data_IF_600668560909
#
_entry.id   IF_600668560909
#
_cell.length_a   1.000
_cell.length_b   1.000
_cell.length_c   1.000
_cell.angle_alpha   90.00
_cell.angle_beta   90.00
_cell.angle_gamma   90.00
#
_symmetry.space_group_name_H-M   'P 1'
#
loop_
_entity.id
_entity.type
_entity.pdbx_description
1 polymer ?
#
# COMPACT_ATOMS: atom_id res chain seq x y z
N UNK A 1 -9.06 10.74 -17.35
CA UNK A 1 -8.25 11.41 -15.64
C UNK A 1 -6.77 11.23 -16.37
N UNK A 2 -6.33 13.03 -15.97
CA UNK A 2 -5.14 12.84 -15.43
C UNK A 2 -4.24 12.29 -14.79
N UNK A 3 -3.22 11.63 -14.35
CA UNK A 3 -2.21 10.90 -13.47
C UNK A 3 -1.96 12.36 -12.03
N UNK A 4 -2.26 12.25 -11.27
CA UNK A 4 -2.19 13.03 -10.45
C UNK A 4 -0.40 13.25 -9.70
N UNK A 5 0.25 14.48 -10.44
CA UNK A 5 1.21 14.36 -9.26
C UNK A 5 1.19 14.54 -8.01
N UNK A 6 2.68 13.56 -7.35
CA UNK A 6 2.81 13.53 -5.94
C UNK A 6 2.83 15.06 -5.62
N UNK A 7 2.11 15.66 -4.56
CA UNK A 7 2.09 16.61 -4.00
C UNK A 7 3.21 16.50 -2.45
N UNK A 8 4.37 16.44 -1.96
CA UNK A 8 4.45 16.65 -0.36
C UNK A 8 3.95 16.94 0.45
N UNK A 9 3.14 18.70 0.03
CA UNK A 9 2.18 19.19 1.03
C UNK A 9 1.07 18.04 2.26
N UNK A 10 0.49 17.07 1.05
CA UNK A 10 -0.22 16.48 1.72
C UNK A 10 -0.06 15.70 2.95
N UNK A 11 -1.34 14.98 3.60
CA UNK A 11 -0.57 14.61 4.81
C UNK A 11 -0.43 13.26 4.65
N UNK A 12 1.00 12.51 4.90
CA UNK A 12 1.48 11.40 4.84
C UNK A 12 0.33 10.20 5.82
N UNK A 13 0.41 8.76 5.16
CA UNK A 13 -0.05 7.59 5.85
C UNK A 13 0.58 7.28 7.42
N UNK A 14 -0.16 7.28 8.51
CA UNK A 14 0.56 6.50 9.30
C UNK A 14 0.90 4.78 9.19
N UNK A 15 1.76 4.50 9.09
CA UNK A 15 1.86 2.75 9.40
C UNK A 15 2.39 1.93 10.55
N UNK A 16 1.66 1.14 10.76
CA UNK A 16 1.57 0.88 12.23
C UNK A 16 1.94 -0.65 11.92
N UNK A 17 3.28 -1.14 12.59
CA UNK A 17 3.56 -3.14 12.49
C UNK A 17 2.78 -3.62 13.36
N UNK A 18 2.21 -4.43 12.80
CA UNK A 18 0.67 -5.49 13.24
C UNK A 18 1.37 -6.92 13.71
N UNK A 19 2.50 -7.15 12.84
CA UNK A 19 3.41 -8.57 13.54
C UNK A 19 4.49 -8.54 12.35
N UNK A 20 5.41 -9.27 12.88
CA UNK A 20 6.99 -10.03 12.18
C UNK A 20 6.78 -10.72 12.72
N UNK A 21 6.92 -12.53 11.63
CA UNK A 21 7.19 -13.70 11.74
C UNK A 21 7.83 -14.00 10.88
N UNK A 22 9.08 -14.97 10.95
CA UNK A 22 9.70 -16.01 10.17
C UNK A 22 8.73 -17.12 9.81
N UNK A 23 8.79 -17.58 8.78
CA UNK A 23 8.07 -18.62 8.13
C UNK A 23 8.89 -20.04 8.14
N UNK A 24 8.10 -20.43 8.85
CA UNK A 24 8.77 -21.94 9.27
C UNK A 24 9.09 -22.58 8.33
N UNK A 25 7.90 -22.98 7.71
CA UNK A 25 7.31 -23.64 6.77
C UNK A 25 8.09 -23.43 4.93
N UNK A 26 8.39 -21.94 5.07
CA UNK A 26 9.00 -21.20 3.80
C UNK A 26 10.60 -20.86 4.51
N UNK A 27 11.33 -21.90 4.37
CA UNK A 27 12.67 -21.18 4.68
C UNK A 27 13.48 -20.36 4.40
N UNK A 28 13.88 -18.94 5.33
CA UNK A 28 14.72 -18.09 4.25
C UNK A 28 13.19 -16.98 3.95
N UNK A 29 12.26 -17.03 4.12
CA UNK A 29 11.13 -16.22 4.34
C UNK A 29 11.00 -15.71 5.37
N UNK A 30 10.27 -14.37 5.54
CA UNK A 30 9.72 -13.83 6.86
C UNK A 30 8.69 -13.17 6.04
N UNK A 31 7.21 -12.53 7.04
CA UNK A 31 6.27 -11.98 7.03
C UNK A 31 6.14 -10.68 8.00
N UNK A 32 5.82 -9.40 7.27
CA UNK A 32 5.56 -8.54 7.81
C UNK A 32 3.74 -7.75 7.39
N UNK A 33 3.17 -7.72 8.73
CA UNK A 33 1.72 -7.16 8.43
C UNK A 33 2.20 -5.86 8.82
N UNK A 34 1.50 -4.55 8.12
CA UNK A 34 1.15 -3.20 8.72
C UNK A 34 -0.14 -2.75 8.44
N UNK A 35 -0.37 -2.12 9.20
CA UNK A 35 -1.99 -1.31 9.08
C UNK A 35 -0.91 0.39 8.63
N UNK A 36 -2.02 0.51 7.46
CA UNK A 36 -1.62 1.82 7.10
C UNK A 36 -2.92 2.49 6.98
N UNK A 37 -2.63 3.74 7.93
CA UNK A 37 -4.16 4.39 7.78
C UNK A 37 -3.96 5.70 6.77
N UNK A 38 -4.57 5.99 6.12
CA UNK A 38 -4.57 7.70 5.83
C UNK A 38 -5.36 8.19 5.85
N UNK A 39 -5.22 9.85 6.48
CA UNK A 39 -5.89 10.85 6.57
C UNK A 39 -6.76 11.16 5.42
N UNK A 40 -7.51 11.90 5.81
CA UNK A 40 -8.47 12.83 4.64
C UNK A 40 -7.34 13.14 3.47
N UNK A 41 -7.03 13.18 2.36
CA UNK A 41 -6.65 13.93 1.54
C UNK A 41 -4.64 13.21 1.36
N UNK A 42 -4.89 12.00 2.33
CA UNK A 42 -3.31 11.84 2.87
C UNK A 42 -2.47 11.27 1.33
N UNK A 43 -1.44 10.91 0.87
CA UNK A 43 -0.78 10.79 0.34
C UNK A 43 0.73 10.02 0.35
N UNK A 44 0.80 8.29 0.12
CA UNK A 44 2.87 8.59 -0.12
C UNK A 44 3.66 8.68 -1.38
N UNK A 45 4.84 9.18 -1.57
CA UNK A 45 5.34 9.07 -2.26
C UNK A 45 5.53 7.72 -3.05
N UNK A 46 5.75 8.16 -4.32
CA UNK A 46 6.09 6.95 -5.41
C UNK A 46 7.33 6.53 -4.51
N UNK A 47 7.64 5.10 -4.33
CA UNK A 47 8.37 3.82 -4.03
C UNK A 47 8.26 2.99 -4.58
N UNK A 48 9.39 2.13 -4.34
CA UNK A 48 9.89 0.84 -5.03
C UNK A 48 9.64 -0.51 -3.79
N UNK A 49 9.15 -1.61 -3.87
CA UNK A 49 9.05 -2.74 -3.38
C UNK A 49 10.33 -3.12 -3.77
N UNK A 50 11.31 -3.95 -3.15
CA UNK A 50 13.08 -4.03 -3.55
C UNK A 50 12.20 -5.76 -3.71
N UNK A 51 12.94 -6.66 -2.75
CA UNK A 51 12.73 -8.03 -2.79
C UNK A 51 11.63 -8.53 -2.14
N UNK A 52 10.52 -7.75 -1.85
CA UNK A 52 8.99 -8.07 -0.90
C UNK A 52 8.02 -8.23 -2.15
N UNK A 53 7.06 -9.32 -2.00
CA UNK A 53 5.79 -9.64 -2.41
C UNK A 53 5.09 -8.89 -1.43
N UNK A 54 4.21 -7.91 -1.60
CA UNK A 54 3.41 -7.32 -0.88
C UNK A 54 2.14 -7.78 -1.45
N UNK A 55 1.06 -7.66 -0.24
CA UNK A 55 -0.64 -7.82 -0.76
C UNK A 55 -1.03 -7.30 0.41
N UNK A 56 -2.53 -6.05 -0.40
CA UNK A 56 -2.87 -5.56 0.11
C UNK A 56 -4.30 -5.32 0.63
N UNK A 57 -4.69 -5.25 1.42
CA UNK A 57 -6.97 -5.13 1.68
C UNK A 57 -7.13 -4.22 1.80
N UNK A 58 -8.34 -3.34 1.57
CA UNK A 58 -8.70 -2.23 2.26
C UNK A 58 -9.72 -2.52 3.37
N UNK A 59 -9.33 -1.76 4.16
CA UNK A 59 -10.27 -2.20 5.47
C UNK A 59 -11.48 -1.56 5.57
N UNK A 60 -11.08 0.22 5.17
CA UNK A 60 -11.85 1.24 5.21
C UNK A 60 -11.62 2.32 4.35
N UNK A 61 -12.80 3.02 3.60
CA UNK A 61 -12.56 3.96 2.74
C UNK A 61 -12.18 3.26 1.22
N UNK A 62 -11.47 4.15 0.50
CA UNK A 62 -10.98 3.57 -0.95
C UNK A 62 -9.67 4.56 -1.15
N UNK A 63 -8.83 3.23 -1.61
CA UNK A 63 -7.72 3.88 -1.99
C UNK A 63 -6.99 4.27 -3.46
N UNK A 64 -6.72 5.22 -3.81
CA UNK A 64 -6.44 5.31 -6.03
C UNK A 64 -4.92 4.98 -5.81
N UNK A 65 -4.39 4.00 -6.39
CA UNK A 65 -3.34 3.00 -6.77
C UNK A 65 -3.19 3.49 -8.23
N UNK A 66 -1.60 3.02 -8.13
CA UNK A 66 -0.62 2.91 -9.74
C UNK A 66 0.25 2.09 -9.55
N UNK A 67 0.46 0.49 -10.23
CA UNK A 67 1.46 0.40 -9.94
C UNK A 67 2.52 0.08 -11.53
N UNK A 68 3.83 0.32 -11.54
CA UNK A 68 4.34 0.10 -12.62
C UNK A 68 3.54 1.67 -14.00
N UNK A 69 3.49 0.54 -14.99
CA UNK A 69 2.68 1.62 -16.06
C UNK A 69 1.15 0.86 -16.13
N UNK A 70 0.45 0.26 -15.51
CA UNK A 70 -0.94 -0.42 -15.39
C UNK A 70 -2.04 1.03 -15.19
N UNK A 71 -3.07 0.85 -15.28
CA UNK A 71 -4.11 1.88 -15.60
C UNK A 71 -4.17 2.27 -14.18
N UNK A 72 -4.23 3.17 -13.54
CA UNK A 72 -4.60 3.63 -12.52
C UNK A 72 -5.93 3.83 -11.77
N UNK A 73 -6.15 2.94 -10.75
CA UNK A 73 -7.48 2.36 -10.09
C UNK A 73 -8.16 3.04 -8.80
N UNK A 74 -8.97 3.00 -8.13
CA UNK A 74 -9.61 3.12 -6.78
C UNK A 74 -10.21 2.01 -6.72
N UNK A 75 -9.59 1.86 -5.36
CA UNK A 75 -9.81 0.39 -4.83
C UNK A 75 -10.50 0.55 -3.59
N UNK A 76 -11.79 0.40 -3.71
CA UNK A 76 -12.70 0.54 -2.55
C UNK A 76 -12.51 -1.05 -1.37
N UNK A 77 -13.27 -0.77 -0.13
CA UNK A 77 -13.34 -1.18 1.01
C UNK A 77 -13.67 -3.00 0.60
N UNK A 78 -12.97 -3.76 0.80
CA UNK A 78 -12.69 -5.47 0.35
C UNK A 78 -12.46 -5.58 -0.59
N UNK A 79 -11.92 -4.48 -1.28
CA UNK A 79 -11.09 -4.45 -2.54
C UNK A 79 -9.57 -5.39 -1.99
N UNK A 80 -8.78 -5.49 -2.48
CA UNK A 80 -7.03 -5.99 -2.82
C UNK A 80 -5.93 -5.93 -4.23
N UNK A 81 -5.31 -5.85 -3.98
CA UNK A 81 -4.28 -5.67 -4.88
C UNK A 81 -3.11 -6.66 -4.36
N UNK A 82 -2.20 -6.58 -5.71
CA UNK A 82 -0.71 -7.27 -5.09
C UNK A 82 0.03 -6.62 -5.67
N UNK A 83 1.48 -6.36 -4.97
CA UNK A 83 2.36 -5.73 -5.85
C UNK A 83 3.85 -6.84 -5.45
N UNK A 84 4.12 -7.12 -6.84
CA UNK A 84 5.18 -7.89 -7.11
C UNK A 84 6.91 -7.39 -6.68
N UNK A 85 8.13 -8.36 -6.28
CA UNK A 85 9.21 -7.87 -6.11
C UNK A 85 9.37 -7.46 -7.45
N UNK A 86 10.15 -5.99 -6.87
CA UNK A 86 10.75 -4.82 -8.19
C UNK A 86 9.43 -3.96 -8.23
N UNK A 87 8.25 -3.96 -7.87
CA UNK A 87 7.29 -2.87 -8.05
C UNK A 87 6.93 -1.68 -7.96
N UNK A 88 7.01 -0.76 -8.89
CA UNK A 88 6.65 0.87 -8.56
C UNK A 88 5.83 1.17 -8.15
N UNK A 89 5.23 1.53 -7.02
CA UNK A 89 4.30 1.88 -6.67
C UNK A 89 4.43 3.89 -6.76
N UNK A 90 3.42 3.82 -8.04
CA UNK A 90 3.73 5.18 -8.60
C UNK A 90 2.66 6.13 -7.82
N UNK A 91 1.40 5.92 -7.19
CA UNK A 91 0.61 6.59 -6.63
C UNK A 91 -0.01 5.51 -5.67
N UNK A 92 -0.15 6.08 -4.77
CA UNK A 92 -0.73 5.48 -3.13
C UNK A 92 -1.44 6.57 -2.48
N UNK A 93 -3.06 6.81 -2.50
CA UNK A 93 -3.16 7.78 -1.81
C UNK A 93 -4.71 7.35 -1.72
N UNK A 94 -4.99 8.60 -0.52
CA UNK A 94 -6.73 8.46 -0.31
C UNK A 94 -7.65 8.87 -1.62
N UNK A 95 -8.63 8.06 -1.62
CA UNK A 95 -9.15 8.66 -2.49
C UNK A 95 -10.54 9.69 -2.38
N UNK A 96 -10.70 9.83 -1.07
CA UNK A 96 -11.38 10.88 -0.36
C UNK A 96 -10.47 12.21 0.38
N UNK A 97 -10.99 13.43 0.06
CA UNK A 97 -10.60 14.57 0.59
C UNK A 97 -11.28 15.06 1.95
N UNK A 98 -12.18 14.04 2.51
CA UNK A 98 -12.60 14.60 3.85
C UNK A 98 -12.85 13.60 4.88
N UNK A 99 -13.30 12.08 4.38
CA UNK A 99 -12.87 10.67 5.10
C UNK A 99 -11.78 10.17 5.12
N UNK A 100 -11.25 9.64 6.56
CA UNK A 100 -9.90 8.25 5.99
C UNK A 100 -10.05 7.15 5.34
N UNK A 101 -9.34 6.52 5.09
CA UNK A 101 -8.73 5.24 4.49
C UNK A 101 -7.91 4.29 5.10
N UNK A 102 -8.19 3.42 5.02
CA UNK A 102 -7.39 2.26 6.04
C UNK A 102 -7.22 0.79 5.73
N UNK A 103 -5.77 0.64 5.16
CA UNK A 103 -5.88 -1.08 4.55
C UNK A 103 -4.75 -1.87 5.55
N UNK A 104 -4.85 -3.16 5.28
CA UNK A 104 -3.79 -4.15 6.07
C UNK A 104 -2.93 -4.17 4.61
N UNK A 105 -1.66 -4.41 4.62
CA UNK A 105 -0.31 -4.97 3.87
C UNK A 105 0.12 -5.77 4.39
N UNK A 106 0.64 -7.12 3.87
CA UNK A 106 1.48 -8.39 4.10
C UNK A 106 2.63 -8.48 3.04
N UNK A 107 3.55 -8.00 3.57
CA UNK A 107 4.94 -8.34 2.95
C UNK A 107 5.37 -10.11 3.11
N UNK A 108 5.90 -10.68 2.06
CA UNK A 108 7.06 -11.71 2.36
C UNK A 108 7.90 -11.31 1.34
N UNK A 109 8.93 -11.31 2.57
CA UNK A 109 10.22 -10.91 2.13
C UNK A 109 11.47 -12.16 2.27
N UNK A 110 12.94 -12.23 2.18
CA UNK A 110 13.81 -12.45 2.40
C UNK A 110 14.72 -12.38 3.68
N UNK A 111 14.67 -13.49 4.88
CA UNK A 111 15.07 -12.58 6.17
C UNK A 111 16.58 -12.22 6.97
#
# INVERSE_FOLDING_TARGET
>A
MEEPTYDPSRPLATTTLVYQYKLVNCPGKSTVGLLVEYPPDGATPPHRHGGASVSAYVLKGSVLNKMNNDPMKVVEQGGSWYEAPGCHHRIGANASKTEPAAFFVNFVLDT
#
